data_IF_266465529999
#
_entry.id   IF_266465529999
#
_cell.length_a   1.000
_cell.length_b   1.000
_cell.length_c   1.000
_cell.angle_alpha   90.00
_cell.angle_beta   90.00
_cell.angle_gamma   90.00
#
_symmetry.space_group_name_H-M   'P 1'
#
loop_
_entity.id
_entity.type
_entity.pdbx_description
1 polymer ?
#
# COMPACT_ATOMS: atom_id res chain seq x y z
N UNK A 1 -16.42 -3.73 0.84
CA UNK A 1 -16.27 -4.52 -0.76
C UNK A 1 -15.96 -3.82 -2.16
N UNK A 2 -16.52 -2.70 -2.86
CA UNK A 2 -16.52 -1.76 -3.32
C UNK A 2 -14.75 -1.27 -3.08
N UNK A 3 -14.23 -0.74 -1.85
CA UNK A 3 -13.13 0.30 -1.96
C UNK A 3 -12.27 -1.15 -1.92
N UNK A 4 -12.50 -2.46 -1.24
CA UNK A 4 -11.45 -3.46 -1.34
C UNK A 4 -11.16 -4.41 -2.67
N UNK A 5 -12.08 -3.94 -3.98
CA UNK A 5 -11.38 -4.35 -5.25
C UNK A 5 -11.07 -2.84 -5.86
N UNK A 6 -11.54 -1.93 -5.28
CA UNK A 6 -10.18 -0.77 -5.95
C UNK A 6 -8.74 -0.80 -5.31
N UNK A 7 -8.60 -1.14 -4.03
CA UNK A 7 -7.34 -1.82 -3.59
C UNK A 7 -6.68 -2.60 -4.44
N UNK A 8 -7.51 -3.52 -4.97
CA UNK A 8 -6.66 -4.91 -5.59
C UNK A 8 -6.75 -4.53 -7.22
N UNK A 9 -7.52 -3.76 -7.64
CA UNK A 9 -7.22 -3.29 -9.03
C UNK A 9 -5.92 -2.06 -8.85
N UNK A 10 -5.99 -0.99 -8.26
CA UNK A 10 -4.98 -0.21 -8.02
C UNK A 10 -3.22 -1.61 -7.67
N UNK A 11 -3.82 -2.19 -7.09
CA UNK A 11 -2.19 -2.91 -6.62
C UNK A 11 -1.53 -3.36 -8.33
N UNK A 12 -3.08 -4.43 -8.71
CA UNK A 12 -2.28 -5.11 -10.21
C UNK A 12 -2.24 -4.27 -10.90
N UNK A 13 -2.14 -2.50 -10.82
CA UNK A 13 -1.80 -1.42 -12.22
C UNK A 13 -0.84 -1.45 -11.56
N UNK A 14 -0.55 -0.96 -10.21
CA UNK A 14 1.06 -0.53 -9.70
C UNK A 14 2.27 -1.98 -10.22
N UNK A 15 1.51 -2.89 -9.46
CA UNK A 15 2.55 -4.73 -10.15
C UNK A 15 2.90 -4.62 -12.05
N UNK A 16 1.50 -4.05 -12.83
CA UNK A 16 2.27 -3.98 -14.09
C UNK A 16 3.31 -2.76 -14.40
N UNK A 17 2.70 -1.73 -13.83
CA UNK A 17 3.48 -0.17 -14.18
C UNK A 17 5.00 -0.33 -13.75
N UNK A 18 5.66 -1.55 -12.70
CA UNK A 18 6.54 -1.57 -12.18
C UNK A 18 7.22 -2.64 -12.78
N UNK A 19 6.46 -3.86 -13.46
CA UNK A 19 7.23 -4.86 -14.44
C UNK A 19 7.81 -3.96 -15.25
N UNK A 20 7.06 -3.20 -16.12
CA UNK A 20 7.47 -1.99 -17.45
C UNK A 20 8.93 -1.96 -17.01
N UNK A 21 9.21 -1.26 -16.33
CA UNK A 21 10.71 -0.41 -15.91
C UNK A 21 11.26 -1.59 -15.80
N UNK A 22 11.08 -3.15 -14.91
CA UNK A 22 12.09 -3.43 -14.56
C UNK A 22 12.42 -4.40 -16.05
N UNK A 23 11.68 -4.78 -17.34
CA UNK A 23 11.60 -5.02 -18.28
C UNK A 23 12.69 -4.52 -18.88
N UNK A 24 12.61 -3.12 -19.01
CA UNK A 24 13.20 -2.30 -19.97
C UNK A 24 14.85 -2.76 -19.37
N UNK A 25 14.74 -2.36 -17.74
CA UNK A 25 16.16 -2.41 -17.04
C UNK A 25 17.04 -3.32 -17.37
N UNK A 26 16.06 -4.54 -17.19
CA UNK A 26 16.66 -6.19 -17.59
C UNK A 26 17.44 -6.07 -19.19
N UNK A 27 16.87 -5.58 -20.31
CA UNK A 27 16.89 -5.57 -21.67
C UNK A 27 18.48 -4.73 -21.37
N UNK A 28 18.24 -3.12 -20.60
CA UNK A 28 19.69 -2.75 -20.97
C UNK A 28 21.03 -3.04 -20.08
N UNK A 29 20.73 -3.52 -18.74
CA UNK A 29 21.22 -4.20 -18.42
C UNK A 29 22.10 -5.16 -18.92
N UNK A 30 21.44 -6.54 -19.31
CA UNK A 30 22.00 -7.41 -20.35
C UNK A 30 22.47 -6.64 -21.82
N UNK A 31 22.30 -5.65 -22.15
CA UNK A 31 23.21 -5.16 -23.20
C UNK A 31 24.37 -4.49 -23.27
N UNK A 32 24.22 -3.76 -21.97
CA UNK A 32 25.37 -2.98 -21.83
C UNK A 32 26.61 -4.06 -21.32
N UNK A 33 26.25 -5.00 -20.46
CA UNK A 33 27.39 -6.21 -20.04
C UNK A 33 27.51 -7.08 -20.91
N UNK A 34 26.50 -7.80 -22.00
CA UNK A 34 27.57 -8.01 -23.09
C UNK A 34 28.28 -7.53 -23.95
N UNK A 35 28.02 -6.01 -24.10
CA UNK A 35 28.54 -5.14 -24.97
C UNK A 35 30.33 -4.90 -24.53
N UNK A 36 30.18 -4.98 -23.21
CA UNK A 36 31.65 -4.33 -22.31
C UNK A 36 32.18 -6.00 -22.65
N UNK A 37 31.83 -6.84 -22.36
CA UNK A 37 32.91 -8.34 -22.60
C UNK A 37 33.06 -8.88 -23.94
N UNK A 38 32.28 -8.44 -25.08
CA UNK A 38 32.50 -8.63 -26.46
C UNK A 38 33.56 -7.84 -27.13
N UNK A 39 33.48 -6.35 -26.37
CA UNK A 39 34.71 -5.59 -26.40
C UNK A 39 36.38 -6.20 -26.03
N UNK A 40 36.27 -6.91 -24.84
CA UNK A 40 37.21 -7.18 -23.68
C UNK A 40 38.00 -8.52 -24.84
N UNK A 41 36.77 -9.60 -25.08
CA UNK A 41 37.16 -10.76 -25.91
C UNK A 41 37.19 -10.65 -27.63
N UNK A 42 37.43 -9.43 -27.68
CA UNK A 42 37.25 -8.85 -29.44
C UNK A 42 36.16 -9.54 -30.33
N UNK A 43 35.56 -10.02 -29.81
CA UNK A 43 34.17 -10.60 -30.78
C UNK A 43 33.91 -10.39 -31.88
N UNK A 44 34.51 -9.00 -32.29
CA UNK A 44 34.15 -8.54 -33.07
C UNK A 44 35.01 -9.46 -34.49
N UNK A 45 36.88 -9.45 -33.81
CA UNK A 45 37.63 -9.75 -34.34
C UNK A 45 38.11 -11.30 -34.83
N UNK A 46 37.56 -11.92 -33.75
CA UNK A 46 37.77 -13.64 -33.67
C UNK A 46 36.15 -14.47 -34.21
N UNK A 47 35.12 -13.17 -34.45
CA UNK A 47 33.63 -14.17 -34.70
C UNK A 47 33.41 -15.03 -33.75
N UNK A 48 34.06 -15.30 -32.89
CA UNK A 48 33.12 -16.10 -31.70
C UNK A 48 32.72 -15.63 -30.41
N UNK A 49 31.79 -15.57 -30.28
CA UNK A 49 30.99 -14.72 -29.09
C UNK A 49 31.76 -15.61 -28.03
N UNK A 50 32.14 -14.18 -26.75
CA UNK A 50 33.15 -13.80 -25.41
C UNK A 50 32.72 -15.65 -24.77
N UNK A 51 31.31 -15.83 -24.61
CA UNK A 51 30.61 -17.14 -24.02
C UNK A 51 31.05 -18.33 -24.19
N UNK A 52 31.94 -18.55 -25.47
CA UNK A 52 32.50 -19.63 -26.34
C UNK A 52 33.54 -20.00 -25.93
N UNK A 53 34.40 -18.47 -25.77
CA UNK A 53 35.60 -18.93 -25.73
C UNK A 53 36.63 -19.02 -24.44
N UNK A 54 36.04 -19.44 -23.72
CA UNK A 54 36.69 -19.77 -22.54
C UNK A 54 36.36 -18.57 -21.69
N UNK A 55 35.16 -17.85 -21.04
CA UNK A 55 35.51 -17.14 -20.27
C UNK A 55 35.31 -16.97 -19.29
N UNK A 56 35.97 -16.57 -18.39
CA UNK A 56 35.67 -16.70 -16.58
C UNK A 56 34.72 -16.13 -16.27
N UNK A 57 33.91 -17.51 -16.43
CA UNK A 57 32.36 -17.72 -15.55
C UNK A 57 32.89 -19.31 -15.21
N UNK A 58 32.20 -19.33 -13.62
CA UNK A 58 32.24 -20.42 -13.10
C UNK A 58 31.05 -21.61 -13.82
N UNK A 59 31.00 -23.13 -13.40
CA UNK A 59 30.91 -23.81 -13.51
C UNK A 59 29.27 -23.91 -13.76
N UNK A 60 28.62 -23.28 -13.17
CA UNK A 60 27.28 -22.77 -12.87
C UNK A 60 26.72 -21.92 -14.01
N UNK A 61 27.43 -21.04 -14.15
CA UNK A 61 27.04 -20.21 -15.19
C UNK A 61 27.42 -20.16 -16.86
N UNK A 62 28.24 -21.26 -16.71
CA UNK A 62 28.44 -22.07 -18.20
C UNK A 62 27.49 -23.29 -18.50
N UNK A 63 26.51 -23.76 -17.27
CA UNK A 63 25.58 -24.51 -17.33
C UNK A 63 24.57 -23.51 -17.72
N UNK A 64 24.36 -22.59 -17.16
CA UNK A 64 22.94 -21.91 -18.14
C UNK A 64 23.28 -21.38 -19.50
N UNK A 65 24.00 -21.01 -19.84
CA UNK A 65 24.51 -20.88 -20.88
C UNK A 65 24.79 -22.08 -21.95
N UNK A 66 25.10 -23.16 -21.43
CA UNK A 66 24.51 -24.63 -22.06
C UNK A 66 22.78 -25.10 -22.39
N UNK A 67 22.25 -24.65 -21.69
CA UNK A 67 21.10 -24.85 -21.39
C UNK A 67 20.28 -24.28 -22.37
N UNK A 68 20.26 -22.81 -22.52
CA UNK A 68 19.73 -22.04 -23.28
C UNK A 68 20.09 -22.10 -24.50
N UNK A 69 21.73 -22.41 -24.97
CA UNK A 69 22.13 -23.19 -26.23
C UNK A 69 20.92 -24.31 -26.36
N UNK A 70 20.93 -25.20 -25.99
CA UNK A 70 20.50 -26.80 -26.44
C UNK A 70 18.86 -26.10 -26.62
N UNK A 71 18.32 -25.85 -25.78
CA UNK A 71 16.63 -25.23 -26.17
C UNK A 71 16.72 -24.47 -27.24
N UNK A 72 18.28 -23.36 -27.29
CA UNK A 72 17.33 -22.71 -29.35
C UNK A 72 18.13 -23.33 -30.14
N UNK A 73 18.87 -24.43 -30.01
CA UNK A 73 19.18 -25.52 -30.83
C UNK A 73 18.64 -26.60 -31.23
N UNK A 74 17.16 -26.87 -30.47
CA UNK A 74 16.18 -27.52 -30.88
C UNK A 74 14.78 -27.04 -31.55
N UNK A 75 15.56 -25.68 -31.36
CA UNK A 75 14.12 -24.81 -32.15
C UNK A 75 14.93 -23.94 -33.55
N UNK A 76 16.12 -24.12 -34.20
CA UNK A 76 16.77 -23.82 -35.11
C UNK A 76 17.10 -22.46 -34.80
N UNK A 77 16.71 -21.88 -33.52
CA UNK A 77 17.01 -20.56 -33.28
C UNK A 77 18.63 -20.14 -32.78
N UNK A 78 19.71 -21.03 -32.71
CA UNK A 78 20.69 -20.57 -32.35
C UNK A 78 21.36 -19.52 -32.27
N UNK A 79 21.60 -18.23 -32.33
CA UNK A 79 22.11 -17.01 -32.78
C UNK A 79 22.65 -16.52 -31.21
N UNK A 80 23.84 -15.54 -31.37
CA UNK A 80 24.67 -14.87 -30.24
C UNK A 80 23.29 -13.83 -29.58
N UNK A 81 22.36 -12.97 -30.03
CA UNK A 81 21.68 -12.64 -29.31
C UNK A 81 20.42 -13.26 -28.80
N UNK A 82 20.04 -14.19 -29.74
CA UNK A 82 19.06 -15.24 -28.65
C UNK A 82 19.42 -15.56 -28.02
N UNK A 83 20.74 -16.03 -27.44
CA UNK A 83 21.72 -16.71 -26.24
C UNK A 83 21.50 -16.31 -25.16
N UNK A 84 22.29 -14.46 -25.66
CA UNK A 84 22.23 -13.07 -24.59
C UNK A 84 20.47 -13.00 -23.92
N UNK A 85 19.90 -13.15 -25.19
CA UNK A 85 18.41 -13.01 -24.53
C UNK A 85 17.62 -13.97 -23.86
N UNK A 86 17.97 -15.10 -24.07
CA UNK A 86 17.48 -16.07 -23.46
C UNK A 86 18.30 -16.57 -21.86
N UNK A 87 18.86 -15.50 -21.32
CA UNK A 87 19.34 -15.53 -20.19
C UNK A 87 18.68 -14.43 -19.45
N UNK A 88 18.40 -14.96 -18.37
CA UNK A 88 17.26 -14.40 -17.39
C UNK A 88 18.12 -12.94 -16.38
N UNK A 89 17.18 -12.63 -15.98
CA UNK A 89 17.90 -11.08 -15.09
C UNK A 89 18.84 -11.76 -13.85
N UNK A 90 18.88 -13.05 -13.39
CA UNK A 90 19.37 -13.82 -12.59
C UNK A 90 21.00 -13.94 -12.59
N UNK A 91 21.23 -14.56 -14.22
CA UNK A 91 22.24 -14.97 -14.73
C UNK A 91 22.86 -13.74 -14.74
N UNK A 92 22.56 -12.14 -15.20
CA UNK A 92 23.56 -10.85 -15.01
C UNK A 92 23.78 -11.01 -14.38
N UNK A 93 22.71 -10.44 -13.05
CA UNK A 93 22.86 -10.53 -11.55
C UNK A 93 23.86 -10.95 -10.98
N UNK A 94 23.94 -12.14 -11.52
CA UNK A 94 25.46 -13.20 -11.10
C UNK A 94 26.76 -12.43 -11.25
N UNK A 95 26.40 -12.05 -12.33
CA UNK A 95 27.81 -11.69 -13.11
C UNK A 95 28.84 -10.49 -12.11
N UNK A 96 27.43 -9.84 -11.53
CA UNK A 96 28.23 -8.65 -10.31
C UNK A 96 28.49 -9.14 -9.23
N UNK A 97 28.52 -10.19 -9.07
CA UNK A 97 28.86 -11.17 -7.75
C UNK A 97 30.52 -10.67 -7.49
N UNK A 98 30.89 -10.84 -6.12
CA UNK A 98 32.68 -10.66 -5.07
C UNK A 98 33.05 -11.37 -6.00
N UNK A 99 32.40 -12.52 -6.64
CA UNK A 99 33.71 -13.95 -7.42
C UNK A 99 34.03 -13.13 -8.57
N UNK A 100 33.26 -12.23 -8.93
CA UNK A 100 33.74 -11.85 -10.50
C UNK A 100 34.62 -10.01 -10.42
N UNK A 101 34.82 -9.80 -9.50
CA UNK A 101 35.89 -8.64 -8.83
C UNK A 101 37.06 -8.37 -10.17
N UNK A 102 37.48 -9.18 -10.17
CA UNK A 102 38.69 -8.98 -11.30
C UNK A 102 38.23 -8.84 -12.88
N UNK A 103 37.30 -9.13 -12.91
CA UNK A 103 36.01 -9.15 -14.53
C UNK A 103 35.69 -8.10 -14.43
N UNK A 104 35.41 -7.48 -13.00
CA UNK A 104 34.49 -6.11 -12.87
C UNK A 104 35.67 -5.22 -13.61
N UNK A 105 36.92 -5.18 -12.83
CA UNK A 105 37.98 -4.32 -13.16
C UNK A 105 38.46 -4.18 -14.25
N UNK A 106 38.31 -5.49 -15.25
CA UNK A 106 38.90 -5.22 -16.46
C UNK A 106 38.03 -4.80 -16.77
N UNK A 107 36.55 -4.98 -17.15
CA UNK A 107 35.51 -4.49 -18.34
C UNK A 107 34.11 -4.61 -18.51
N UNK A 108 33.91 -4.91 -17.01
CA UNK A 108 32.39 -5.15 -16.81
C UNK A 108 32.04 -3.56 -16.14
N UNK A 109 32.76 -2.63 -15.51
CA UNK A 109 32.49 -1.50 -14.86
C UNK A 109 32.48 -0.26 -16.26
N UNK A 110 32.62 -0.61 -17.84
CA UNK A 110 32.27 -0.09 -18.92
C UNK A 110 30.80 -0.23 -19.14
N UNK A 111 30.45 -0.93 -18.60
CA UNK A 111 28.91 -1.18 -18.55
C UNK A 111 27.72 -0.12 -17.87
N UNK A 112 28.51 0.26 -16.67
CA UNK A 112 28.59 1.54 -15.99
C UNK A 112 28.64 2.66 -16.00
N UNK A 113 29.01 3.50 -16.95
CA UNK A 113 29.22 4.43 -17.16
C UNK A 113 29.45 5.61 -15.88
N UNK A 114 28.08 5.41 -15.96
CA UNK A 114 27.14 6.86 -14.68
C UNK A 114 27.72 6.46 -12.75
N UNK A 115 28.56 5.37 -12.99
CA UNK A 115 28.46 4.96 -11.52
C UNK A 115 30.18 5.61 -11.08
N UNK A 116 30.27 5.42 -9.59
CA UNK A 116 31.49 5.47 -9.53
C UNK A 116 32.70 4.95 -9.35
N UNK A 117 32.57 4.04 -10.52
CA UNK A 117 33.59 2.74 -10.88
C UNK A 117 33.45 1.26 -10.03
N UNK A 118 32.48 1.83 -9.12
CA UNK A 118 32.48 0.77 -7.32
C UNK A 118 31.90 -0.62 -7.86
N UNK A 119 32.04 -1.93 -8.13
CA UNK A 119 30.97 -2.98 -8.13
C UNK A 119 30.02 -2.75 -7.07
N UNK A 120 30.35 -2.63 -6.11
CA UNK A 120 29.22 -2.62 -5.20
C UNK A 120 27.90 -1.99 -5.25
N UNK A 121 28.43 -0.42 -6.03
CA UNK A 121 26.82 0.05 -6.26
C UNK A 121 26.41 -0.50 -6.94
N UNK A 122 26.79 -1.31 -8.56
CA UNK A 122 25.63 -1.65 -9.05
C UNK A 122 24.92 -2.66 -8.23
N UNK A 123 26.22 -3.65 -7.69
CA UNK A 123 25.69 -5.10 -6.97
C UNK A 123 24.33 -4.77 -6.42
N UNK A 124 24.43 -3.51 -5.64
CA UNK A 124 23.29 -3.54 -4.29
C UNK A 124 22.25 -3.51 -4.73
N UNK A 125 21.87 -2.64 -6.42
CA UNK A 125 20.85 -2.04 -6.71
C UNK A 125 20.44 -3.11 -7.34
N UNK A 126 21.15 -4.07 -8.36
CA UNK A 126 20.93 -5.21 -9.15
C UNK A 126 19.83 -6.07 -7.61
N UNK A 127 20.68 -6.43 -7.17
CA UNK A 127 19.99 -7.25 -5.99
C UNK A 127 18.82 -6.91 -5.44
N UNK A 128 18.74 -5.79 -5.28
CA UNK A 128 17.52 -5.07 -4.51
C UNK A 128 16.60 -5.15 -5.53
N UNK A 129 16.76 -4.87 -7.24
CA UNK A 129 15.26 -5.04 -8.40
C UNK A 129 14.97 -6.31 -8.50
N UNK A 130 16.06 -7.39 -8.20
CA UNK A 130 16.07 -8.85 -8.26
C UNK A 130 15.00 -9.28 -7.24
N UNK A 131 15.10 -8.80 -6.06
CA UNK A 131 13.88 -8.96 -5.34
C UNK A 131 12.57 -8.52 -5.21
N UNK A 132 12.72 -7.00 -5.68
CA UNK A 132 11.94 -6.54 -6.29
C UNK A 132 11.02 -7.35 -7.07
N UNK A 133 11.32 -7.08 -8.74
CA UNK A 133 11.05 -8.31 -9.48
C UNK A 133 10.89 -9.65 -9.18
N UNK A 134 11.13 -10.30 -8.23
CA UNK A 134 10.84 -11.97 -7.91
C UNK A 134 9.48 -11.38 -7.28
N UNK A 135 9.32 -10.84 -5.88
CA UNK A 135 8.05 -10.13 -5.92
C UNK A 135 6.37 -9.98 -6.60
N UNK A 136 6.83 -9.45 -7.59
CA UNK A 136 6.01 -9.06 -9.08
C UNK A 136 5.23 -10.23 -9.23
N UNK A 137 6.89 -11.15 -9.68
CA UNK A 137 6.27 -12.55 -10.72
C UNK A 137 5.76 -13.44 -9.67
N UNK A 138 5.38 -13.57 -8.55
CA UNK A 138 4.96 -14.30 -7.26
C UNK A 138 3.58 -13.59 -7.29
N UNK A 139 3.10 -12.61 -7.74
CA UNK A 139 1.85 -12.18 -7.50
C UNK A 139 2.02 -11.38 -5.70
N UNK A 140 2.76 -10.86 -5.27
CA UNK A 140 2.95 -10.84 -3.55
C UNK A 140 2.20 -9.45 -3.57
N UNK A 141 1.76 -9.00 -2.97
CA UNK A 141 1.13 -8.00 -2.23
C UNK A 141 2.20 -6.55 -2.23
N UNK A 142 1.42 -6.13 -2.77
CA UNK A 142 2.75 -4.78 -3.04
C UNK A 142 1.89 -3.24 -2.18
N UNK A 143 1.25 -3.88 -1.50
CA UNK A 143 0.35 -3.12 -0.26
C UNK A 143 1.14 -2.68 0.58
N UNK A 144 2.07 -3.42 1.11
CA UNK A 144 3.25 -3.22 2.41
C UNK A 144 4.58 -2.79 1.73
N UNK A 145 4.61 -2.50 0.67
CA UNK A 145 6.11 -2.33 -0.12
C UNK A 145 5.90 -0.70 -0.02
N UNK A 146 7.23 -0.01 0.05
CA UNK A 146 7.62 1.44 -0.28
C UNK A 146 7.84 1.67 -2.08
N UNK A 147 7.15 1.52 -2.60
CA UNK A 147 7.20 1.49 -4.07
C UNK A 147 7.26 2.79 -4.79
N UNK A 148 7.47 3.82 -4.35
CA UNK A 148 8.52 4.55 -4.64
C UNK A 148 9.92 4.70 -4.28
N UNK A 149 10.41 4.09 -3.37
CA UNK A 149 12.04 3.70 -3.14
C UNK A 149 12.32 2.59 -3.99
N UNK A 150 11.52 1.47 -4.15
CA UNK A 150 12.12 0.63 -5.21
C UNK A 150 11.87 0.78 -6.63
N UNK A 151 10.86 1.45 -6.84
CA UNK A 151 11.26 2.57 -8.71
C UNK A 151 12.27 3.51 -8.32
N UNK A 152 12.61 4.44 -7.32
CA UNK A 152 13.80 4.92 -7.24
C UNK A 152 15.18 4.36 -7.56
N UNK A 153 15.02 3.20 -7.08
CA UNK A 153 16.56 2.01 -6.77
C UNK A 153 16.22 1.64 -8.47
N UNK A 154 15.26 1.50 -9.42
CA UNK A 154 15.02 0.90 -10.54
C UNK A 154 15.91 2.18 -11.78
N UNK A 155 15.22 3.60 -11.38
CA UNK A 155 15.85 5.10 -11.85
C UNK A 155 17.25 4.54 -11.97
N UNK A 156 17.95 4.95 -10.66
CA UNK A 156 19.33 5.24 -10.19
C UNK A 156 20.19 4.13 -10.78
N UNK A 157 19.93 2.60 -11.19
CA UNK A 157 20.31 1.77 -11.95
C UNK A 157 20.56 1.93 -12.82
N UNK A 158 19.35 3.13 -14.10
CA UNK A 158 18.98 3.43 -14.99
C UNK A 158 20.85 4.44 -15.29
N UNK A 159 20.40 5.24 -14.45
CA UNK A 159 21.30 6.49 -14.49
C UNK A 159 22.94 5.94 -14.47
N UNK A 160 23.20 4.76 -13.87
CA UNK A 160 24.51 4.22 -13.57
C UNK A 160 24.89 3.34 -15.40
N UNK A 161 23.96 3.00 -15.75
CA UNK A 161 24.10 2.23 -17.26
C UNK A 161 24.39 3.55 -18.20
N UNK A 162 23.65 4.41 -17.76
CA UNK A 162 23.79 5.71 -18.66
C UNK A 162 22.57 6.56 -18.83
N UNK A 163 23.19 7.88 -19.29
CA UNK A 163 22.00 8.92 -19.62
C UNK A 163 20.91 9.00 -20.43
N UNK A 164 21.29 7.84 -21.66
CA UNK A 164 19.99 7.80 -22.64
C UNK A 164 18.94 6.83 -22.10
N UNK A 165 19.62 5.87 -21.13
CA UNK A 165 18.84 4.45 -19.96
C UNK A 165 17.97 5.64 -19.75
N UNK A 166 18.67 6.31 -18.27
CA UNK A 166 17.95 6.83 -17.80
C UNK A 166 16.60 7.39 -18.16
N UNK A 167 17.13 8.37 -19.40
CA UNK A 167 16.19 9.47 -19.85
C UNK A 167 15.03 8.70 -20.22
N UNK A 168 15.13 7.29 -21.03
CA UNK A 168 14.25 6.54 -21.81
C UNK A 168 13.37 5.76 -20.62
N UNK A 169 14.28 5.47 -19.28
CA UNK A 169 12.97 4.98 -18.49
C UNK A 169 12.26 6.16 -17.52
N UNK A 170 12.63 7.74 -17.41
CA UNK A 170 12.49 8.32 -16.80
C UNK A 170 10.89 8.51 -17.89
N UNK A 171 10.80 8.95 -19.04
CA UNK A 171 9.84 9.00 -20.28
C UNK A 171 9.16 8.04 -20.21
N UNK A 172 9.10 6.29 -19.59
CA UNK A 172 8.43 5.42 -19.40
C UNK A 172 7.40 5.29 -18.24
N UNK A 173 7.98 5.46 -17.17
CA UNK A 173 7.50 5.55 -15.88
C UNK A 173 6.05 6.30 -15.57
N UNK A 174 5.30 5.54 -15.60
CA UNK A 174 3.91 5.84 -15.24
C UNK A 174 3.76 5.39 -13.50
N UNK A 175 4.97 4.76 -13.19
CA UNK A 175 4.00 4.59 -11.64
C UNK A 175 4.45 5.52 -11.27
N UNK A 176 4.58 6.57 -10.92
CA UNK A 176 4.27 8.14 -10.40
C UNK A 176 2.69 7.95 -9.92
N UNK A 177 2.23 8.41 -11.55
CA UNK A 177 0.82 8.61 -11.83
C UNK A 177 -0.26 7.25 -11.28
N UNK A 178 -0.29 5.99 -11.40
CA UNK A 178 -0.37 4.83 -10.68
C UNK A 178 -0.71 4.92 -9.61
N UNK A 179 0.54 5.27 -8.55
CA UNK A 179 0.47 5.49 -7.26
C UNK A 179 -0.32 6.51 -6.61
N UNK A 180 -0.10 7.70 -7.32
CA UNK A 180 -0.93 8.65 -7.04
C UNK A 180 -2.73 8.10 -6.97
N UNK A 181 -2.89 7.65 -7.55
CA UNK A 181 -4.34 7.05 -7.77
C UNK A 181 -4.41 6.23 -6.73
N UNK A 182 -3.70 5.88 -5.63
CA UNK A 182 -3.93 4.82 -4.38
C UNK A 182 -5.00 5.26 -4.03
N UNK A 183 -6.40 4.13 -3.52
CA UNK A 183 -7.53 4.64 -3.09
C UNK A 183 -6.88 4.99 -1.17
N UNK A 184 -6.88 5.62 -0.75
CA UNK A 184 -6.98 6.10 0.10
C UNK A 184 -7.68 5.43 1.03
N UNK A 185 -7.84 4.73 2.25
CA UNK A 185 -8.97 4.34 3.04
C UNK A 185 -9.48 5.74 3.83
N UNK A 186 -10.27 6.63 3.76
CA UNK A 186 -10.64 7.66 4.16
C UNK A 186 -11.02 7.47 5.38
N UNK A 187 -10.75 8.10 6.56
CA UNK A 187 -10.77 8.18 8.10
C UNK A 187 -12.41 8.93 8.24
N UNK A 188 -12.97 8.07 7.95
CA UNK A 188 -14.36 8.48 7.87
C UNK A 188 -15.27 8.09 9.24
N UNK A 189 -14.94 7.45 9.95
CA UNK A 189 -15.30 7.05 11.12
C UNK A 189 -14.61 7.34 12.39
N UNK A 190 -15.63 7.99 13.14
CA UNK A 190 -14.79 8.28 14.83
C UNK A 190 -15.47 7.06 16.04
N UNK A 191 -14.66 6.04 16.76
CA UNK A 191 -14.88 5.43 17.56
C UNK A 191 -15.08 6.10 19.15
N UNK A 192 -16.14 6.33 19.45
CA UNK A 192 -16.12 7.12 20.66
C UNK A 192 -16.66 5.87 21.67
N UNK A 193 -15.75 6.45 22.78
CA UNK A 193 -16.05 6.00 24.48
C UNK A 193 -17.29 5.77 24.64
N UNK A 194 -18.35 4.60 24.67
CA UNK A 194 -19.92 4.63 24.81
C UNK A 194 -20.42 3.81 25.48
N UNK A 195 -19.79 3.70 27.23
CA UNK A 195 -20.29 3.27 27.78
C UNK A 195 -22.02 3.66 28.72
N UNK A 196 -21.84 4.76 28.59
CA UNK A 196 -23.02 5.47 29.17
C UNK A 196 -24.20 5.57 27.34
N UNK A 197 -23.33 5.93 26.32
CA UNK A 197 -23.92 6.67 25.25
C UNK A 197 -24.89 5.37 23.71
N UNK A 198 -23.97 4.25 24.57
CA UNK A 198 -24.91 3.06 24.09
C UNK A 198 -26.00 2.64 23.47
N UNK A 199 -26.24 2.82 25.30
CA UNK A 199 -28.24 2.40 25.66
C UNK A 199 -28.87 3.52 24.84
N UNK A 200 -28.50 4.63 24.86
CA UNK A 200 -28.97 5.72 24.37
C UNK A 200 -29.48 5.94 22.30
N UNK A 201 -28.17 5.31 22.33
CA UNK A 201 -28.03 5.40 20.64
C UNK A 201 -29.32 3.91 20.42
N UNK A 202 -28.85 2.72 21.14
CA UNK A 202 -30.21 1.64 21.34
C UNK A 202 -31.51 1.98 21.06
N UNK A 203 -31.41 3.37 22.39
CA UNK A 203 -33.39 3.57 22.28
C UNK A 203 -34.09 4.86 20.88
N UNK A 204 -33.03 5.33 21.28
CA UNK A 204 -32.97 6.89 20.33
C UNK A 204 -31.99 6.91 19.00
N UNK A 205 -31.41 6.05 18.40
CA UNK A 205 -30.25 6.69 17.67
C UNK A 205 -29.47 7.67 17.90
N UNK A 206 -29.48 8.33 18.93
CA UNK A 206 -28.30 9.66 19.19
C UNK A 206 -27.44 9.60 19.75
N UNK A 207 -26.41 9.80 19.38
CA UNK A 207 -24.89 10.35 20.55
C UNK A 207 -25.14 11.59 21.07
N UNK A 208 -25.31 11.58 22.21
CA UNK A 208 -24.36 12.96 23.05
C UNK A 208 -23.29 12.81 23.96
N UNK A 209 -22.64 14.49 23.83
CA UNK A 209 -21.66 14.55 24.61
C UNK A 209 -21.50 15.74 24.91
N UNK A 210 -20.57 16.60 25.89
CA UNK A 210 -20.45 17.57 26.79
C UNK A 210 -20.50 18.59 25.12
N UNK A 211 -20.49 19.95 25.68
CA UNK A 211 -20.65 20.65 24.37
C UNK A 211 -19.21 21.41 24.24
N UNK A 212 -18.52 21.70 23.20
CA UNK A 212 -17.28 22.69 22.42
C UNK A 212 -16.41 20.81 22.66
N UNK A 213 -16.85 19.91 22.25
CA UNK A 213 -16.13 18.32 21.82
C UNK A 213 -15.78 18.51 20.49
N UNK A 214 -14.34 18.26 19.94
CA UNK A 214 -13.83 18.40 18.94
C UNK A 214 -13.67 17.24 18.22
N UNK A 215 -14.39 17.22 17.18
CA UNK A 215 -14.34 15.83 16.31
C UNK A 215 -13.63 16.43 14.70
N UNK A 216 -13.07 15.59 14.08
CA UNK A 216 -12.60 15.58 12.81
C UNK A 216 -13.34 15.39 11.81
N UNK A 217 -13.90 16.36 10.57
CA UNK A 217 -14.40 15.55 10.10
C UNK A 217 -15.04 14.55 9.39
N UNK A 218 -16.08 13.74 9.55
CA UNK A 218 -16.04 12.06 9.82
C UNK A 218 -17.67 12.16 9.19
N UNK A 219 -17.98 11.04 8.56
CA UNK A 219 -19.16 10.64 7.98
C UNK A 219 -20.22 9.72 8.99
N UNK A 220 -19.51 9.07 9.88
CA UNK A 220 -19.67 7.78 10.71
C UNK A 220 -19.41 8.09 12.44
N UNK A 221 -20.27 7.23 13.04
CA UNK A 221 -19.97 7.24 14.56
C UNK A 221 -19.55 5.55 14.54
N UNK A 222 -18.55 5.08 15.43
CA UNK A 222 -18.90 3.11 16.39
C UNK A 222 -18.24 3.70 17.78
N UNK A 223 -19.43 2.46 18.60
CA UNK A 223 -19.32 2.93 19.50
C UNK A 223 -19.12 1.77 20.58
N UNK A 224 -17.87 2.27 21.34
CA UNK A 224 -16.85 1.02 22.37
C UNK A 224 -17.29 1.15 23.39
N UNK A 225 -18.03 0.20 23.61
CA UNK A 225 -18.68 -0.57 25.48
C UNK A 225 -18.10 -1.90 25.37
N UNK A 226 -17.96 -2.43 27.09
CA UNK A 226 -17.87 -3.43 27.23
C UNK A 226 -16.78 -4.17 26.83
N UNK A 227 -15.94 -3.88 26.41
CA UNK A 227 -14.75 -4.16 25.83
C UNK A 227 -14.68 -4.53 24.08
N UNK A 228 -15.85 -3.63 23.69
CA UNK A 228 -15.98 -4.36 22.53
C UNK A 228 -15.94 -2.89 21.44
N UNK A 229 -15.94 -3.00 20.01
CA UNK A 229 -16.40 -1.69 19.21
C UNK A 229 -17.84 -2.68 18.98
N UNK A 230 -19.16 -2.25 19.46
CA UNK A 230 -20.36 -2.57 18.49
C UNK A 230 -20.79 -2.70 17.35
N UNK A 231 -21.19 -3.91 17.27
CA UNK A 231 -21.61 -4.06 15.64
C UNK A 231 -21.72 -2.45 14.56
N UNK A 232 -22.69 -2.03 15.14
CA UNK A 232 -23.64 -1.20 14.56
C UNK A 232 -22.43 0.21 14.47
N UNK A 233 -22.09 0.66 12.67
CA UNK A 233 -21.50 1.74 12.23
C UNK A 233 -22.58 2.66 11.72
N UNK A 234 -23.33 3.66 12.70
CA UNK A 234 -24.40 4.47 12.15
C UNK A 234 -23.47 5.37 11.00
N UNK A 235 -24.09 6.14 10.12
CA UNK A 235 -23.89 7.29 9.56
C UNK A 235 -24.71 8.78 10.53
N UNK A 236 -23.50 9.57 10.23
CA UNK A 236 -24.40 11.13 11.04
C UNK A 236 -24.98 11.44 9.85
N UNK A 237 -26.53 11.50 10.64
CA UNK A 237 -27.48 12.76 9.66
C UNK A 237 -27.34 13.63 9.93
N UNK A 238 -26.87 14.32 10.93
CA UNK A 238 -26.95 15.70 11.68
C UNK A 238 -26.27 15.44 12.72
N UNK A 239 -25.83 16.67 13.13
CA UNK A 239 -24.71 17.46 14.31
C UNK A 239 -25.21 18.56 14.34
N UNK A 240 -25.62 18.83 15.94
CA UNK A 240 -25.93 19.67 16.45
C UNK A 240 -25.10 20.21 17.65
N UNK A 241 -24.34 21.15 18.24
CA UNK A 241 -23.86 21.55 18.50
C UNK A 241 -24.47 22.86 19.69
N UNK A 242 -24.10 22.99 21.05
CA UNK A 242 -24.39 23.85 22.20
C UNK A 242 -26.31 23.72 21.92
N UNK A 243 -26.81 22.34 22.19
CA UNK A 243 -27.91 22.49 22.19
C UNK A 243 -28.12 22.51 23.80
N UNK A 244 -29.38 23.53 24.58
CA UNK A 244 -29.81 23.49 25.92
C UNK A 244 -30.64 22.41 26.63
N UNK A 245 -30.11 21.75 27.64
CA UNK A 245 -31.27 20.12 27.68
C UNK A 245 -32.21 20.77 28.86
N UNK A 246 -33.00 21.26 28.45
CA UNK A 246 -34.37 21.83 29.49
C UNK A 246 -35.71 21.63 28.57
N UNK A 247 -36.62 21.36 29.57
CA UNK A 247 -38.02 21.22 29.07
C UNK A 247 -38.52 22.03 27.83
N UNK A 248 -38.01 23.42 28.65
CA UNK A 248 -38.19 24.54 27.21
C UNK A 248 -37.96 24.37 26.20
N UNK A 249 -36.85 24.30 26.18
CA UNK A 249 -36.11 24.18 24.91
C UNK A 249 -36.79 23.05 24.30
N UNK A 250 -36.98 21.64 24.20
CA UNK A 250 -37.27 20.39 23.89
C UNK A 250 -38.61 21.10 23.35
N UNK A 251 -39.89 21.58 23.74
CA UNK A 251 -40.75 22.26 23.47
C UNK A 251 -40.53 22.82 22.34
N UNK A 252 -39.60 23.81 22.16
CA UNK A 252 -39.66 25.12 21.06
C UNK A 252 -39.26 24.00 19.55
N UNK A 253 -38.29 23.24 20.03
CA UNK A 253 -37.97 22.47 19.20
C UNK A 253 -39.16 21.44 18.04
N UNK A 254 -40.02 21.39 18.82
CA UNK A 254 -41.67 20.84 18.76
C UNK A 254 -41.94 21.39 17.15
N UNK A 255 -41.66 22.77 17.43
CA UNK A 255 -42.41 23.56 15.89
C UNK A 255 -41.38 23.32 14.62
N UNK A 256 -40.04 23.46 14.95
CA UNK A 256 -38.93 23.22 14.01
C UNK A 256 -39.00 21.97 13.00
N UNK A 257 -38.34 21.16 12.08
CA UNK A 257 -38.13 20.22 11.43
C UNK A 257 -38.43 19.04 11.92
N UNK A 258 -37.45 18.22 11.01
CA UNK A 258 -37.77 16.64 11.50
C UNK A 258 -36.54 16.41 12.21
N UNK A 259 -35.57 17.28 12.08
CA UNK A 259 -34.15 17.18 13.29
C UNK A 259 -34.49 17.63 14.18
N UNK A 260 -35.02 18.65 14.48
CA UNK A 260 -35.33 19.40 15.80
C UNK A 260 -36.35 18.77 16.57
N UNK A 261 -37.39 18.03 15.63
CA UNK A 261 -38.64 16.92 16.45
C UNK A 261 -37.71 16.09 17.18
N UNK A 262 -36.81 15.31 16.19
CA UNK A 262 -35.75 14.01 17.25
C UNK A 262 -34.81 14.64 17.79
N UNK A 263 -34.49 15.81 18.07
CA UNK A 263 -33.35 15.95 19.20
C UNK A 263 -34.48 16.29 20.49
N UNK A 264 -35.87 17.22 19.91
CA UNK A 264 -36.68 17.49 21.22
C UNK A 264 -37.08 15.84 22.19
N UNK A 265 -37.57 14.94 21.03
CA UNK A 265 -37.31 13.90 21.74
C UNK A 265 -36.17 13.03 22.36
N UNK A 266 -35.10 13.28 21.88
CA UNK A 266 -33.92 12.90 22.52
C UNK A 266 -33.73 13.22 23.97
N UNK A 267 -33.52 14.90 23.55
CA UNK A 267 -34.12 15.72 25.50
C UNK A 267 -34.57 14.99 26.44
N UNK A 268 -35.95 15.10 25.99
CA UNK A 268 -37.20 14.16 26.69
C UNK A 268 -36.82 12.74 27.17
N UNK A 269 -36.43 12.00 26.39
CA UNK A 269 -35.48 10.66 26.75
C UNK A 269 -34.62 10.33 27.85
N UNK A 270 -33.91 11.53 27.65
CA UNK A 270 -32.37 11.05 28.34
C UNK A 270 -32.13 12.31 29.82
N UNK A 271 -32.75 12.76 29.87
CA UNK A 271 -33.10 13.81 30.81
C UNK A 271 -33.37 13.03 32.31
N UNK A 272 -33.86 11.99 32.82
CA UNK A 272 -34.21 11.50 33.78
C UNK A 272 -33.03 10.30 34.08
N UNK A 273 -31.78 10.23 32.98
CA UNK A 273 -30.45 9.53 32.79
C UNK A 273 -29.41 10.49 33.45
N UNK A 274 -28.34 10.70 32.87
CA UNK A 274 -27.20 11.07 32.99
C UNK A 274 -26.92 12.59 32.52
N UNK A 275 -28.11 12.85 31.57
CA UNK A 275 -28.01 14.38 30.93
C UNK A 275 -29.34 14.80 31.35
N UNK A 276 -29.08 15.57 32.87
CA UNK A 276 -29.76 16.11 33.15
C UNK A 276 -30.15 17.53 32.82
N UNK A 277 -28.88 18.22 32.82
CA UNK A 277 -29.15 19.54 33.26
C UNK A 277 -28.15 20.10 32.20
N UNK A 278 -27.77 21.30 31.31
CA UNK A 278 -26.54 22.39 30.96
C UNK A 278 -26.73 22.11 29.31
N UNK A 279 -25.59 21.86 28.53
CA UNK A 279 -25.56 22.47 27.24
C UNK A 279 -24.94 20.99 26.81
N UNK A 280 -25.19 20.58 25.85
CA UNK A 280 -24.61 19.52 25.33
C UNK A 280 -24.42 19.63 23.67
N UNK A 281 -23.65 18.37 22.53
CA UNK A 281 -23.65 18.35 21.49
C UNK A 281 -24.25 16.95 20.98
N UNK A 282 -25.23 16.67 20.29
CA UNK A 282 -25.96 15.89 19.87
C UNK A 282 -25.61 15.30 18.42
N UNK A 283 -25.58 14.44 18.15
CA UNK A 283 -25.34 13.08 16.64
C UNK A 283 -26.27 12.91 16.49
N UNK A 284 -27.82 13.01 15.68
CA UNK A 284 -28.92 12.07 14.99
C UNK A 284 -28.09 11.03 13.87
N UNK A 285 -28.09 9.60 14.14
CA UNK A 285 -27.60 8.60 14.12
C UNK A 285 -28.78 7.70 12.69
N UNK A 286 -28.26 7.75 11.62
CA UNK A 286 -29.43 6.15 10.84
C UNK A 286 -29.29 5.12 11.76
N UNK A 287 -30.68 4.20 11.40
CA UNK A 287 -30.89 3.40 12.24
C UNK A 287 -30.80 1.99 10.94
N UNK A 288 -30.59 0.54 11.89
CA UNK A 288 -30.67 -0.69 11.01
C UNK A 288 -32.02 -0.46 9.82
N UNK A 289 -31.57 -0.58 8.80
CA UNK A 289 -31.85 -0.43 7.54
C UNK A 289 -32.24 0.71 6.78
N UNK A 290 -31.68 1.58 7.35
CA UNK A 290 -31.49 2.92 6.52
C UNK A 290 -29.90 2.19 5.08
N UNK A 291 -30.08 3.27 4.15
CA UNK A 291 -29.25 3.19 3.14
C UNK A 291 -27.79 2.97 3.53
N UNK A 292 -27.65 4.14 4.21
CA UNK A 292 -26.05 4.58 4.64
C UNK A 292 -25.80 3.76 6.27
N UNK A 293 -26.88 3.19 6.85
CA UNK A 293 -26.55 2.19 8.07
C UNK A 293 -25.55 1.25 7.95
N UNK A 294 -24.43 0.65 8.59
CA UNK A 294 -23.84 -0.66 8.37
C UNK A 294 -23.51 -1.00 9.76
N UNK A 295 -23.46 -2.27 9.32
CA UNK A 295 -23.30 -3.11 10.73
C UNK A 295 -22.24 -4.42 10.28
N UNK A 296 -21.60 -4.65 11.08
CA UNK A 296 -20.61 -5.52 11.69
C UNK A 296 -20.70 -6.63 10.93
N UNK A 297 -20.37 -7.73 11.24
CA UNK A 297 -20.84 -9.51 11.10
C UNK A 297 -20.41 -9.98 12.54
N UNK A 298 -19.55 -9.47 13.46
CA UNK A 298 -19.35 -9.66 14.59
C UNK A 298 -18.85 -8.18 15.34
N UNK A 299 -19.32 -8.08 16.66
CA UNK A 299 -18.39 -6.73 17.58
C UNK A 299 -17.04 -7.37 17.20
N UNK A 300 -15.97 -5.99 17.46
CA UNK A 300 -15.15 -6.58 17.32
C UNK A 300 -14.23 -6.56 19.22
N UNK A 301 -13.97 -7.67 19.70
CA UNK A 301 -13.06 -7.96 21.30
C UNK A 301 -11.95 -6.84 20.90
N UNK A 302 -11.94 -6.12 22.20
CA UNK A 302 -11.00 -5.76 22.72
C UNK A 302 -10.07 -6.52 23.38
N UNK A 303 -8.86 -7.22 23.52
CA UNK A 303 -8.14 -8.18 24.70
C UNK A 303 -7.36 -7.44 25.50
N UNK A 304 -7.04 -6.11 25.31
CA UNK A 304 -5.76 -5.76 25.91
C UNK A 304 -6.73 -5.23 27.40
N UNK A 305 -5.95 -5.68 28.46
CA UNK A 305 -6.88 -5.91 30.07
C UNK A 305 -5.72 -4.91 30.63
N UNK A 306 -6.21 -3.78 32.11
CA UNK A 306 -5.58 -2.75 32.69
C UNK A 306 -5.50 -1.56 33.08
N UNK A 307 -5.05 -0.75 33.58
CA UNK A 307 -5.21 0.77 33.43
C UNK A 307 -4.47 1.16 32.34
N UNK A 308 -5.49 2.32 31.85
CA UNK A 308 -4.94 2.94 30.28
C UNK A 308 -5.44 1.78 28.69
N UNK A 309 -5.51 0.60 29.04
CA UNK A 309 -5.69 -0.31 28.14
C UNK A 309 -6.88 -0.15 27.26
N UNK A 310 -7.86 0.37 27.25
CA UNK A 310 -8.99 1.03 27.15
C UNK A 310 -8.46 1.61 25.48
N UNK A 311 -9.13 0.60 24.34
CA UNK A 311 -9.09 0.82 22.89
C UNK A 311 -9.06 2.57 22.36
N UNK A 312 -10.10 2.74 23.05
CA UNK A 312 -10.59 4.70 23.16
C UNK A 312 -10.53 5.62 24.11
N UNK A 313 -9.34 6.42 24.31
CA UNK A 313 -8.88 7.07 25.05
C UNK A 313 -9.65 8.42 24.81
N UNK A 314 -10.60 8.70 25.27
CA UNK A 314 -11.87 9.23 24.21
C UNK A 314 -12.71 8.84 23.23
N UNK A 315 -11.82 8.92 22.32
CA UNK A 315 -12.06 9.33 21.05
C UNK A 315 -10.99 8.45 19.98
N UNK A 316 -11.03 7.60 19.00
CA UNK A 316 -10.60 6.95 18.01
C UNK A 316 -10.71 7.31 16.70
N UNK A 317 -9.84 7.88 15.71
CA UNK A 317 -10.36 7.49 13.95
C UNK A 317 -10.14 6.87 13.39
N UNK A 318 -10.61 5.76 12.69
CA UNK A 318 -10.67 4.70 11.83
C UNK A 318 -11.08 4.85 10.72
N UNK A 319 -11.00 3.96 9.66
CA UNK A 319 -11.57 4.02 8.23
C UNK A 319 -13.18 2.76 8.50
N UNK A 320 -14.12 2.67 8.05
CA UNK A 320 -15.05 1.72 8.06
C UNK A 320 -14.60 0.49 7.61
N UNK A 321 -13.96 0.23 6.61
CA UNK A 321 -13.35 -0.53 6.03
C UNK A 321 -12.46 -1.03 7.20
N UNK A 322 -11.70 -0.67 7.87
CA UNK A 322 -10.85 -1.18 8.48
C UNK A 322 -11.59 -1.69 9.56
N UNK A 323 -13.30 -1.21 9.90
CA UNK A 323 -13.53 -1.85 10.91
C UNK A 323 -14.30 -2.80 10.59
N UNK A 324 -14.84 -2.80 8.98
CA UNK A 324 -15.70 -4.60 8.40
C UNK A 324 -14.52 -5.60 7.96
N UNK A 325 -13.42 -5.40 8.34
CA UNK A 325 -12.34 -6.48 7.77
C UNK A 325 -11.48 -6.92 9.17
N UNK A 326 -11.34 -5.99 10.67
CA UNK A 326 -10.58 -6.25 11.47
C UNK A 326 -11.37 -7.31 12.11
N UNK A 327 -10.60 -8.60 13.05
CA UNK A 327 -11.28 -9.35 13.92
C UNK A 327 -10.97 -9.21 15.18
N UNK A 328 -10.41 -8.08 15.49
CA UNK A 328 -10.78 -7.66 16.87
C UNK A 328 -10.02 -5.70 16.67
N UNK A 329 -9.73 -5.39 17.81
CA UNK A 329 -9.23 -3.95 17.75
C UNK A 329 -7.59 -4.04 17.75
N UNK A 330 -7.05 -4.74 17.63
CA UNK A 330 -5.12 -5.11 17.20
C UNK A 330 -5.32 -4.84 15.99
N UNK A 331 -6.37 -4.93 15.03
CA UNK A 331 -5.95 -5.12 13.73
C UNK A 331 -6.59 -3.38 13.54
N UNK A 332 -6.65 -2.24 14.07
CA UNK A 332 -7.04 -1.34 13.90
C UNK A 332 -6.14 -0.02 14.46
N UNK A 333 -4.92 -0.73 15.20
CA UNK A 333 -3.72 -0.18 15.99
C UNK A 333 -2.62 0.81 15.20
#
# INVERSE_FOLDING_TARGET
>A
MEAALELYRWSAEMSSAAYELIAHIEVFMRNAIDRALAQRYRDGECGIPWFLREPPLDAEAMRRVTEVRDRLRSQHRESRHQIAAGLSFGFWAGMLGAKYEEQWRLSLHHAFPGGNGTRKQAAILVEAIRKFRNRLAHHDSVLGLDIPFEVQRVHALAALLGNEQAAWLQATDRTTDVYGKRPVTSIDTVVVAARHAWPLYEQERAYVCQAGRWFRPVDRLAFYSDQEIKADVPSIRCRRDNVPWTEEHAKELEAGDKEDRKIARVIRASRCERWTAGVYQVFLLTRPGDADHRVLPNPLPHRATGRGSAFTQRQRYVSLHALETAASTDDLT
#
